data_IF_131943629176
#
_entry.id   IF_131943629176
#
_cell.length_a   1.000
_cell.length_b   1.000
_cell.length_c   1.000
_cell.angle_alpha   90.00
_cell.angle_beta   90.00
_cell.angle_gamma   90.00
#
_symmetry.space_group_name_H-M   'P 1'
#
loop_
_entity.id
_entity.type
_entity.pdbx_description
1 polymer ?
#
# COMPACT_ATOMS: atom_id res chain seq x y z
N UNK A 1 -9.53 -7.04 -19.73
CA UNK A 1 -8.61 -8.52 -19.86
C UNK A 1 -8.08 -8.17 -18.66
N UNK A 2 -7.47 -9.43 -18.44
CA UNK A 2 -6.70 -9.61 -17.02
C UNK A 2 -5.34 -9.00 -16.83
N UNK A 3 -4.62 -8.74 -16.46
CA UNK A 3 -3.45 -7.99 -16.29
C UNK A 3 -2.50 -9.00 -16.13
N UNK A 4 -1.30 -9.26 -16.49
CA UNK A 4 -0.28 -10.35 -15.98
C UNK A 4 0.65 -9.72 -15.45
N UNK A 5 0.87 -10.41 -14.24
CA UNK A 5 2.08 -10.02 -13.22
C UNK A 5 3.24 -10.74 -13.80
N UNK A 6 3.51 -11.65 -14.62
CA UNK A 6 4.92 -11.79 -15.40
C UNK A 6 5.44 -11.28 -16.28
N UNK A 7 6.74 -11.00 -15.69
CA UNK A 7 7.73 -10.48 -16.47
C UNK A 7 7.66 -8.87 -16.51
N UNK A 8 6.77 -8.16 -15.31
CA UNK A 8 6.50 -7.10 -14.43
C UNK A 8 7.85 -6.87 -13.33
N UNK A 9 8.30 -5.43 -13.49
CA UNK A 9 8.99 -4.73 -12.83
C UNK A 9 7.71 -3.86 -11.49
N UNK A 10 8.66 -3.82 -10.28
CA UNK A 10 7.57 -3.90 -9.21
C UNK A 10 8.41 -2.71 -8.24
N UNK A 11 7.61 -2.01 -7.96
CA UNK A 11 8.36 -1.52 -6.48
C UNK A 11 7.30 -1.20 -5.34
N UNK A 12 7.47 -1.68 -4.21
CA UNK A 12 7.17 -1.71 -3.14
C UNK A 12 7.59 -1.05 -1.46
N UNK A 13 6.46 0.29 -1.53
CA UNK A 13 7.46 0.82 0.02
C UNK A 13 7.23 0.31 1.07
N UNK A 14 7.56 0.41 1.96
CA UNK A 14 7.75 -0.53 3.12
C UNK A 14 7.68 -2.00 2.75
N UNK A 15 8.78 -2.22 2.20
CA UNK A 15 8.62 -3.65 1.86
C UNK A 15 9.28 -4.78 2.19
N UNK A 16 10.50 -4.41 3.47
CA UNK A 16 11.29 -5.14 3.98
C UNK A 16 10.49 -5.92 5.37
N UNK A 17 9.49 -5.68 5.55
CA UNK A 17 8.32 -6.66 6.61
C UNK A 17 7.14 -6.70 6.63
N UNK A 18 6.68 -7.12 6.75
CA UNK A 18 4.69 -7.68 7.31
C UNK A 18 4.44 -7.66 5.74
N UNK A 19 3.21 -6.79 5.02
CA UNK A 19 2.51 -6.99 4.45
C UNK A 19 3.16 -6.60 3.35
N UNK A 20 3.90 -5.56 3.30
CA UNK A 20 4.93 -4.89 1.97
C UNK A 20 5.81 -6.35 1.34
N UNK A 21 6.55 -7.28 2.41
CA UNK A 21 7.48 -8.48 2.29
C UNK A 21 6.57 -9.12 1.20
N UNK A 22 5.38 -10.01 2.20
CA UNK A 22 4.51 -10.58 1.82
C UNK A 22 3.82 -10.25 -0.11
N UNK A 23 3.82 -8.93 -0.51
CA UNK A 23 3.44 -8.80 -1.45
C UNK A 23 4.39 -9.13 -2.75
N UNK A 24 5.69 -8.60 -2.32
CA UNK A 24 7.03 -9.01 -2.72
C UNK A 24 7.28 -9.95 -3.03
N UNK A 25 6.99 -11.21 -2.09
CA UNK A 25 7.12 -12.41 -2.44
C UNK A 25 6.10 -13.25 -2.86
N UNK A 26 4.56 -12.98 -3.34
CA UNK A 26 3.89 -13.38 -3.86
C UNK A 26 3.57 -12.93 -5.10
N UNK A 27 3.96 -11.45 -5.46
CA UNK A 27 4.67 -10.78 -7.43
C UNK A 27 5.68 -11.78 -7.58
N UNK A 28 6.81 -12.03 -6.55
CA UNK A 28 8.01 -13.07 -7.52
C UNK A 28 7.18 -14.19 -8.27
N UNK A 29 6.53 -14.93 -6.73
CA UNK A 29 5.93 -16.39 -7.23
C UNK A 29 4.81 -15.95 -8.24
N UNK A 30 4.46 -15.05 -8.53
CA UNK A 30 3.45 -14.81 -9.65
C UNK A 30 3.95 -14.50 -11.12
N UNK A 31 5.50 -14.36 -10.69
CA UNK A 31 6.34 -14.91 -11.95
C UNK A 31 6.73 -13.38 -12.49
N UNK A 32 6.68 -12.18 -11.24
CA UNK A 32 7.12 -10.68 -11.72
C UNK A 32 8.99 -10.54 -11.73
N UNK A 33 8.90 -10.04 -12.78
CA UNK A 33 10.45 -9.61 -13.35
C UNK A 33 11.43 -9.54 -12.05
N UNK A 34 11.52 -8.53 -11.00
CA UNK A 34 11.75 -7.99 -10.34
C UNK A 34 11.62 -6.88 -9.44
N UNK A 35 11.68 -7.35 -8.35
CA UNK A 35 11.08 -6.30 -7.21
C UNK A 35 11.97 -5.39 -6.29
N UNK A 36 11.87 -3.83 -6.44
CA UNK A 36 12.52 -3.20 -5.50
C UNK A 36 11.71 -2.75 -4.31
N UNK A 37 12.38 -3.44 -2.96
CA UNK A 37 12.04 -2.71 -2.09
C UNK A 37 12.47 -1.77 -1.37
N UNK A 38 11.82 -0.56 -1.03
CA UNK A 38 11.80 0.97 -0.52
C UNK A 38 11.86 0.65 0.80
N UNK A 39 13.00 0.60 1.47
CA UNK A 39 12.34 0.51 3.13
C UNK A 39 13.31 1.49 4.05
N UNK A 40 13.49 1.58 5.37
CA UNK A 40 14.08 2.54 6.11
C UNK A 40 16.11 1.75 6.17
N UNK A 41 16.48 2.81 5.99
CA UNK A 41 18.35 1.99 6.03
C UNK A 41 18.38 0.87 7.94
N UNK A 42 17.60 1.59 8.55
CA UNK A 42 17.27 0.46 9.82
C UNK A 42 16.55 -0.76 9.57
N UNK A 43 15.96 -0.99 8.48
CA UNK A 43 14.50 -1.87 8.28
C UNK A 43 15.61 -3.21 7.84
N UNK A 44 14.94 -4.63 8.05
CA UNK A 44 15.38 -5.88 7.48
C UNK A 44 15.74 -5.95 6.10
N UNK A 45 16.19 -4.39 5.40
CA UNK A 45 15.97 -4.92 3.98
C UNK A 45 16.41 -5.43 2.90
N UNK A 46 18.15 -5.69 3.19
CA UNK A 46 19.33 -6.93 2.73
C UNK A 46 19.05 -8.05 3.01
N UNK A 47 18.35 -8.32 4.63
CA UNK A 47 18.00 -9.50 4.63
C UNK A 47 17.00 -10.18 4.34
N UNK A 48 15.80 -9.90 4.23
CA UNK A 48 14.59 -9.80 3.08
C UNK A 48 14.89 -9.80 1.65
N UNK A 49 15.63 -9.01 1.13
CA UNK A 49 16.56 -9.29 -0.07
C UNK A 49 16.93 -10.46 -0.96
N UNK A 50 18.17 -11.01 0.35
CA UNK A 50 18.59 -12.38 0.56
C UNK A 50 17.94 -13.25 0.18
N UNK A 51 16.91 -13.27 1.46
CA UNK A 51 15.33 -14.43 1.49
C UNK A 51 14.90 -14.53 0.28
N UNK A 52 14.46 -13.23 -0.54
CA UNK A 52 13.33 -13.71 -1.60
C UNK A 52 14.69 -14.20 -2.74
N UNK A 53 16.34 -13.65 -2.83
CA UNK A 53 17.03 -14.10 -3.72
C UNK A 53 17.17 -16.00 -3.66
N UNK A 54 17.59 -16.74 -2.20
CA UNK A 54 17.40 -17.58 -2.01
C UNK A 54 15.89 -19.04 -2.67
N UNK A 55 15.34 -18.23 -2.90
CA UNK A 55 13.56 -18.65 -3.05
C UNK A 55 13.09 -18.42 -4.61
N UNK A 56 13.52 -16.93 -5.44
CA UNK A 56 13.04 -16.79 -6.52
C UNK A 56 14.39 -16.65 -7.44
N UNK A 57 15.64 -16.71 -7.03
CA UNK A 57 16.75 -16.18 -7.60
C UNK A 57 17.44 -15.08 -6.97
N UNK A 58 18.64 -14.75 -7.65
CA UNK A 58 19.72 -13.92 -7.00
C UNK A 58 19.58 -12.27 -7.19
N UNK A 59 18.76 -12.36 -8.66
CA UNK A 59 18.64 -10.42 -8.77
C UNK A 59 16.62 -10.05 -9.07
N UNK A 60 16.08 -11.28 -8.25
CA UNK A 60 14.84 -10.94 -8.51
C UNK A 60 14.01 -10.23 -7.21
N UNK A 61 15.14 -9.38 -6.61
CA UNK A 61 14.75 -8.53 -5.44
C UNK A 61 15.80 -7.47 -5.05
N UNK A 62 15.56 -6.09 -5.30
CA UNK A 62 16.69 -5.18 -5.17
C UNK A 62 16.08 -4.51 -3.90
N UNK A 63 17.21 -4.08 -2.65
CA UNK A 63 16.68 -3.00 -1.74
C UNK A 63 17.16 -2.17 -2.08
N UNK A 64 16.57 -0.63 -1.65
CA UNK A 64 17.08 0.77 -1.48
C UNK A 64 16.55 1.27 -0.74
N UNK A 65 17.38 1.82 0.61
CA UNK A 65 17.17 2.41 1.56
C UNK A 65 16.82 3.96 1.14
N UNK A 66 15.30 4.07 2.09
CA UNK A 66 14.89 5.17 1.79
C UNK A 66 13.94 5.40 2.41
N UNK A 67 13.27 6.81 3.42
CA UNK A 67 12.84 7.44 4.22
C UNK A 67 11.50 7.88 3.47
N UNK A 68 10.34 7.66 2.84
CA UNK A 68 9.70 7.81 2.35
C UNK A 68 9.02 9.11 2.36
N UNK A 69 9.14 9.75 3.84
CA UNK A 69 8.81 11.04 4.14
C UNK A 69 9.87 12.32 3.92
N UNK A 70 11.21 11.69 3.78
CA UNK A 70 11.98 12.96 2.98
C UNK A 70 11.45 13.01 1.43
N UNK A 71 11.12 13.85 0.65
CA UNK A 71 10.28 14.03 -0.21
C UNK A 71 11.40 14.06 -1.45
N UNK A 72 12.67 14.76 -1.22
CA UNK A 72 13.87 14.88 -1.90
C UNK A 72 14.63 13.74 -2.24
N UNK A 73 14.61 12.78 -1.00
CA UNK A 73 15.72 11.70 -1.71
C UNK A 73 14.42 10.68 -1.78
N UNK A 74 13.43 10.51 -1.55
CA UNK A 74 11.92 10.00 -2.29
C UNK A 74 12.55 9.96 -3.68
N UNK A 75 12.22 11.07 -4.23
CA UNK A 75 12.52 11.08 -5.55
C UNK A 75 13.56 10.91 -6.20
N UNK A 76 14.68 11.49 -5.71
CA UNK A 76 16.41 10.79 -5.89
C UNK A 76 16.07 9.02 -6.17
N UNK A 77 15.68 8.26 -5.35
CA UNK A 77 16.00 7.14 -4.84
C UNK A 77 14.71 6.90 -6.25
N UNK A 78 13.29 7.08 -6.17
CA UNK A 78 12.69 6.30 -7.16
C UNK A 78 13.00 6.27 -8.57
N UNK A 79 14.12 7.57 -9.10
CA UNK A 79 14.62 7.64 -9.84
C UNK A 79 15.50 6.70 -9.94
N UNK A 80 16.74 6.55 -9.34
CA UNK A 80 17.69 5.48 -8.95
C UNK A 80 17.16 3.95 -9.29
N UNK A 81 15.73 3.48 -8.83
CA UNK A 81 14.89 2.15 -8.84
C UNK A 81 14.80 2.27 -10.32
N UNK A 82 13.52 3.62 -11.08
CA UNK A 82 13.59 3.55 -12.61
C UNK A 82 14.50 3.74 -13.32
N UNK A 83 15.90 3.60 -12.75
CA UNK A 83 17.22 3.58 -13.95
C UNK A 83 17.72 1.87 -13.78
N UNK A 84 17.57 1.48 -12.38
CA UNK A 84 18.26 0.37 -12.56
C UNK A 84 17.64 -1.25 -13.02
N UNK A 85 15.83 -0.29 -12.73
CA UNK A 85 15.12 -1.36 -13.03
C UNK A 85 15.03 -1.95 -14.73
N UNK A 86 15.20 -0.50 -15.02
CA UNK A 86 15.24 -0.09 -16.74
C UNK A 86 13.63 -0.03 -17.10
N UNK A 87 12.70 0.46 -15.80
CA UNK A 87 11.50 1.15 -15.41
C UNK A 87 10.30 0.53 -14.73
N UNK A 88 9.39 0.79 -14.70
CA UNK A 88 8.01 0.46 -13.74
C UNK A 88 6.78 -0.11 -14.50
N UNK A 89 6.50 -1.35 -14.13
CA UNK A 89 5.31 -1.23 -14.03
C UNK A 89 4.12 -1.42 -13.52
N UNK A 90 4.63 -1.82 -12.04
CA UNK A 90 3.97 -1.39 -11.05
C UNK A 90 4.64 -0.72 -9.77
N UNK A 91 3.73 0.30 -9.01
CA UNK A 91 4.08 0.80 -7.61
C UNK A 91 3.19 0.46 -6.69
N UNK A 92 3.59 -0.14 -5.55
CA UNK A 92 2.62 -0.96 -4.17
C UNK A 92 3.25 0.80 -3.30
N UNK A 93 2.31 1.62 -3.05
CA UNK A 93 2.26 2.84 -2.06
C UNK A 93 2.25 2.03 -0.77
N UNK A 94 2.80 1.78 -0.01
CA UNK A 94 2.29 0.64 1.40
C UNK A 94 3.10 0.71 2.66
N UNK A 95 4.40 1.69 2.36
CA UNK A 95 4.77 2.44 3.83
C UNK A 95 3.56 3.00 4.33
N UNK A 96 3.61 2.78 6.03
CA UNK A 96 2.75 3.26 6.89
C UNK A 96 3.17 2.99 7.81
N UNK A 97 2.33 3.84 9.25
CA UNK A 97 2.08 3.65 10.78
C UNK A 97 1.14 3.66 11.35
N UNK A 98 0.86 2.73 12.29
CA UNK A 98 -0.32 3.53 13.14
C UNK A 98 0.22 4.00 14.50
N UNK A 99 0.60 5.51 14.62
CA UNK A 99 1.12 5.93 15.63
C UNK A 99 0.14 7.47 15.71
N UNK A 100 -0.58 7.61 16.67
CA UNK A 100 -1.22 8.33 16.88
C UNK A 100 -0.81 9.47 18.03
N UNK A 101 -0.21 9.30 18.66
CA UNK A 101 0.64 9.95 19.42
C UNK A 101 1.71 10.57 18.88
N UNK A 102 1.97 10.40 17.88
CA UNK A 102 3.25 10.84 16.49
C UNK A 102 2.58 11.42 15.70
N UNK A 103 1.34 11.85 15.46
CA UNK A 103 0.48 12.12 14.51
C UNK A 103 1.12 13.02 13.19
N UNK A 104 1.84 13.51 13.48
CA UNK A 104 2.84 14.63 12.02
C UNK A 104 3.41 13.55 11.59
N UNK A 105 4.12 12.45 12.16
CA UNK A 105 4.71 11.73 11.54
C UNK A 105 3.99 10.68 10.38
N UNK A 106 2.79 10.31 11.15
CA UNK A 106 1.55 9.43 10.64
C UNK A 106 1.25 10.10 9.26
N UNK A 107 0.78 11.15 9.43
CA UNK A 107 0.07 12.01 8.25
C UNK A 107 1.25 12.15 7.18
N UNK A 108 2.51 12.58 7.59
CA UNK A 108 3.68 12.78 6.46
C UNK A 108 4.02 11.60 5.79
N UNK A 109 4.21 10.11 6.40
CA UNK A 109 4.31 8.84 6.37
C UNK A 109 2.85 8.28 5.15
N UNK A 110 1.68 8.17 6.32
CA UNK A 110 0.54 7.51 5.29
C UNK A 110 -0.02 8.36 4.13
N UNK A 111 0.26 9.38 4.05
CA UNK A 111 -0.52 10.81 3.48
C UNK A 111 0.70 11.30 2.19
N UNK A 112 1.43 11.88 3.02
CA UNK A 112 2.56 12.52 2.25
C UNK A 112 3.07 11.41 0.95
N UNK A 113 3.65 10.45 1.99
CA UNK A 113 4.39 9.32 0.94
C UNK A 113 3.61 8.80 -0.03
N UNK A 114 2.36 7.90 0.33
CA UNK A 114 1.18 7.57 -1.04
C UNK A 114 0.84 8.70 -1.93
N UNK A 115 0.94 10.21 -1.54
CA UNK A 115 0.83 11.50 -2.57
C UNK A 115 2.08 11.25 -3.31
N UNK A 116 2.82 11.40 -2.56
CA UNK A 116 4.23 11.46 -3.49
C UNK A 116 4.45 10.39 -4.41
N UNK A 117 4.41 9.28 -3.69
CA UNK A 117 4.81 8.07 -4.51
C UNK A 117 3.77 7.63 -5.79
N UNK A 118 2.60 8.33 -5.46
CA UNK A 118 1.58 8.22 -6.89
C UNK A 118 2.06 9.16 -8.03
N UNK A 119 2.71 10.61 -7.66
CA UNK A 119 2.62 11.33 -8.57
C UNK A 119 4.22 11.18 -9.07
N UNK A 120 5.38 10.68 -8.50
CA UNK A 120 6.06 10.20 -9.15
C UNK A 120 5.92 8.51 -10.13
N UNK A 121 4.94 7.98 -9.47
CA UNK A 121 4.87 6.90 -10.57
C UNK A 121 4.23 7.21 -11.69
N UNK A 122 2.84 8.48 -12.01
CA UNK A 122 2.74 8.92 -12.74
C UNK A 122 3.58 9.71 -13.43
N UNK A 123 4.40 10.49 -13.09
CA UNK A 123 5.47 10.99 -14.04
C UNK A 123 6.31 10.29 -14.45
N UNK A 124 6.76 9.30 -14.09
CA UNK A 124 8.04 8.45 -14.78
C UNK A 124 7.00 7.10 -15.72
N UNK A 125 5.73 6.88 -15.14
CA UNK A 125 5.30 5.82 -16.43
C UNK A 125 3.83 6.08 -17.08
N UNK A 126 3.44 7.56 -16.96
CA UNK A 126 2.53 8.28 -17.93
C UNK A 126 2.85 8.20 -19.26
N UNK A 127 1.63 7.92 -19.97
CA UNK A 127 1.48 7.87 -21.55
C UNK A 127 1.93 9.42 -21.25
N UNK A 128 1.35 10.31 -20.92
CA UNK A 128 1.20 11.67 -21.43
C UNK A 128 2.91 12.47 -21.05
N UNK A 129 3.68 11.81 -20.40
CA UNK A 129 5.53 11.82 -20.87
C UNK A 129 6.07 10.99 -21.25
N UNK A 130 5.36 9.97 -22.03
CA UNK A 130 6.05 9.31 -22.98
C UNK A 130 6.40 7.75 -22.44
N UNK A 131 5.77 7.25 -21.45
CA UNK A 131 5.58 6.22 -20.62
C UNK A 131 4.36 5.66 -21.42
N UNK A 132 4.69 3.79 -20.51
CA UNK A 132 3.64 3.13 -21.27
C UNK A 132 2.55 2.68 -20.71
N UNK A 133 2.22 3.44 -19.68
CA UNK A 133 1.39 3.49 -18.69
C UNK A 133 1.77 2.12 -17.31
N UNK A 134 0.98 1.78 -16.45
CA UNK A 134 0.92 0.87 -15.74
C UNK A 134 0.18 1.18 -14.44
N UNK A 135 0.64 0.31 -13.22
CA UNK A 135 -0.73 0.31 -12.31
C UNK A 135 0.16 0.61 -10.72
N UNK A 136 -0.65 1.62 -9.99
CA UNK A 136 -0.23 2.14 -8.60
C UNK A 136 -1.61 1.17 -7.83
N UNK A 137 -0.64 0.82 -7.02
CA UNK A 137 -1.47 0.30 -5.84
C UNK A 137 -1.23 1.24 -4.27
N UNK A 138 -2.36 1.68 -3.91
CA UNK A 138 -2.30 2.89 -2.61
C UNK A 138 -2.85 1.67 -1.18
N UNK A 139 -1.96 1.22 -0.51
CA UNK A 139 -2.64 0.70 0.67
C UNK A 139 -3.37 1.74 1.95
N UNK A 140 -4.74 1.68 1.74
CA UNK A 140 -5.69 2.11 2.60
C UNK A 140 -5.76 1.22 4.03
N UNK A 141 -7.13 0.91 3.99
CA UNK A 141 -7.14 0.19 5.20
C UNK A 141 -8.82 0.04 5.57
N UNK A 142 -9.04 -1.11 6.22
CA UNK A 142 -10.62 -0.98 6.07
C UNK A 142 -10.92 0.30 7.01
N UNK A 143 -10.34 1.01 8.25
CA UNK A 143 -10.67 1.67 8.86
C UNK A 143 -11.00 3.39 7.55
N UNK A 144 -10.21 3.02 6.60
CA UNK A 144 -11.24 4.07 5.44
C UNK A 144 -12.61 3.73 4.78
N UNK A 145 -13.28 2.46 5.80
CA UNK A 145 -14.43 2.44 4.99
C UNK A 145 -15.90 2.84 6.40
N UNK A 146 -15.06 2.90 7.44
CA UNK A 146 -15.35 3.36 8.58
C UNK A 146 -14.57 3.81 10.01
N UNK A 147 -15.04 3.81 11.14
CA UNK A 147 -14.77 4.85 12.24
C UNK A 147 -14.28 4.20 13.25
N UNK A 148 -13.33 4.00 13.45
CA UNK A 148 -12.29 3.50 14.96
C UNK A 148 -12.01 4.29 15.98
N UNK A 149 -12.29 5.02 16.80
CA UNK A 149 -12.48 5.77 18.21
C UNK A 149 -10.85 5.67 18.64
N UNK A 150 -10.63 4.53 18.56
CA UNK A 150 -9.22 4.30 19.49
C UNK A 150 -8.42 4.68 18.52
N UNK A 151 -7.83 4.90 16.85
CA UNK A 151 -6.76 5.06 16.56
C UNK A 151 -7.58 6.42 14.94
N UNK A 152 -7.52 7.68 16.04
CA UNK A 152 -8.14 8.67 14.75
C UNK A 152 -7.31 8.91 13.70
N UNK A 153 -6.70 9.27 13.91
CA UNK A 153 -4.92 10.30 13.20
C UNK A 153 -5.32 8.80 11.93
N UNK A 154 -4.91 7.29 12.39
CA UNK A 154 -4.65 6.42 11.46
C UNK A 154 -6.22 6.27 10.78
N UNK A 155 -7.17 6.74 11.31
CA UNK A 155 -8.63 6.30 10.20
C UNK A 155 -8.31 7.45 9.46
N UNK A 156 -8.50 9.05 9.84
CA UNK A 156 -8.22 10.22 9.15
C UNK A 156 -6.74 10.02 7.63
N UNK A 157 -5.90 9.73 8.42
CA UNK A 157 -4.78 9.19 6.97
C UNK A 157 -5.19 7.86 6.17
N UNK A 158 -6.17 6.79 6.55
CA UNK A 158 -6.67 6.30 5.51
C UNK A 158 -7.90 6.79 4.43
N UNK A 159 -8.54 7.55 5.45
CA UNK A 159 -9.69 8.00 4.01
C UNK A 159 -8.98 8.71 3.30
N UNK A 160 -7.80 9.53 3.80
CA UNK A 160 -7.43 10.12 2.52
C UNK A 160 -6.60 9.56 1.25
N UNK A 161 -6.01 8.50 1.87
CA UNK A 161 -5.68 7.42 0.56
C UNK A 161 -6.44 7.27 -0.07
N UNK A 162 -7.60 6.86 0.37
CA UNK A 162 -8.73 6.14 -0.26
C UNK A 162 -9.59 7.42 -1.17
N UNK A 163 -9.46 8.48 -0.81
CA UNK A 163 -10.10 9.74 -1.37
C UNK A 163 -9.02 10.32 -2.24
N UNK A 164 -7.70 10.21 -1.71
CA UNK A 164 -6.87 10.69 -3.02
C UNK A 164 -6.83 9.76 -4.29
N UNK A 165 -7.10 8.22 -3.79
CA UNK A 165 -7.00 7.38 -5.49
C UNK A 165 -8.33 7.51 -5.91
N UNK A 166 -9.47 7.88 -5.33
CA UNK A 166 -10.63 7.97 -6.43
C UNK A 166 -10.60 9.24 -6.89
N UNK A 167 -9.58 10.37 -6.51
CA UNK A 167 -9.53 11.70 -7.27
C UNK A 167 -8.56 11.18 -8.54
N UNK A 168 -7.66 10.36 -7.97
CA UNK A 168 -6.60 10.21 -9.11
C UNK A 168 -6.99 9.67 -10.06
N UNK A 169 -7.53 8.39 -10.05
CA UNK A 169 -8.00 7.54 -10.63
C UNK A 169 -8.78 7.66 -12.62
N UNK A 170 -9.24 9.48 -11.87
CA UNK A 170 -10.52 9.78 -13.49
C UNK A 170 -9.33 10.20 -14.84
N UNK A 171 -7.62 10.23 -14.06
CA UNK A 171 -6.73 10.59 -15.29
C UNK A 171 -6.24 9.29 -16.00
N UNK A 172 -6.81 8.20 -15.58
CA UNK A 172 -6.08 7.04 -16.45
C UNK A 172 -6.56 7.07 -18.16
N UNK A 173 -7.40 7.66 -18.71
CA UNK A 173 -7.63 7.67 -20.47
C UNK A 173 -6.12 8.79 -20.84
N UNK A 174 -5.74 10.15 -20.04
CA UNK A 174 -4.86 10.67 -20.36
C UNK A 174 -3.30 10.11 -19.59
N UNK A 175 -3.18 9.25 -18.43
CA UNK A 175 -1.78 8.76 -17.76
C UNK A 175 -1.62 7.32 -18.45
N UNK A 176 -2.48 6.58 -18.85
CA UNK A 176 -2.72 5.09 -18.53
C UNK A 176 -1.95 4.72 -17.56
N UNK A 177 -1.92 4.96 -16.77
CA UNK A 177 -1.51 4.58 -15.23
C UNK A 177 -3.04 4.20 -14.20
N UNK A 178 -3.13 3.01 -14.38
CA UNK A 178 -3.98 2.85 -13.26
C UNK A 178 -3.86 2.75 -11.92
N UNK A 179 -4.98 3.35 -11.65
CA UNK A 179 -4.85 3.46 -9.68
C UNK A 179 -5.79 2.40 -9.28
N UNK A 180 -5.65 1.77 -8.12
CA UNK A 180 -6.26 0.81 -7.21
C UNK A 180 -6.00 0.90 -5.87
N UNK A 181 -6.99 0.71 -5.07
CA UNK A 181 -6.93 0.46 -3.31
C UNK A 181 -7.12 -0.71 -2.65
N UNK A 182 -6.02 -1.12 -1.89
CA UNK A 182 -6.15 -2.14 -1.13
C UNK A 182 -6.59 -1.58 0.71
N UNK A 183 -7.53 -2.35 0.78
CA UNK A 183 -8.65 -2.00 2.19
C UNK A 183 -7.66 -3.09 3.00
N UNK A 184 -6.73 -3.60 3.43
CA UNK A 184 -6.53 -4.83 4.61
C UNK A 184 -7.41 -4.35 6.03
N UNK A 185 -7.95 -5.33 6.29
CA UNK A 185 -8.39 -5.81 7.75
C UNK A 185 -7.55 -6.15 8.61
N UNK A 186 -7.66 -6.68 10.22
CA UNK A 186 -6.95 -6.33 10.87
C UNK A 186 -6.10 -7.91 10.81
N UNK A 187 -4.76 -7.35 10.54
CA UNK A 187 -3.68 -8.37 9.75
C UNK A 187 -2.37 -8.59 10.59
N UNK A 188 -1.86 -9.88 10.80
CA UNK A 188 -0.82 -9.64 12.02
C UNK A 188 0.64 -9.70 11.46
N UNK A 189 0.64 -8.42 12.21
CA UNK A 189 2.20 -7.55 11.94
C UNK A 189 3.06 -6.86 13.19
N UNK A 190 3.67 -6.35 12.89
CA UNK A 190 4.35 -5.94 14.16
C UNK A 190 3.84 -4.13 14.33
N UNK A 191 3.06 -3.72 13.52
CA UNK A 191 2.29 -2.34 13.43
C UNK A 191 1.40 -2.64 14.32
N UNK A 192 0.36 -3.99 14.40
CA UNK A 192 -0.62 -4.18 15.29
C UNK A 192 -0.40 -4.68 16.53
N UNK A 193 0.92 -5.37 16.42
CA UNK A 193 0.98 -5.69 18.04
C UNK A 193 1.88 -4.61 18.98
N UNK A 194 1.42 -3.30 18.14
CA UNK A 194 2.41 -1.97 19.14
C UNK A 194 1.43 -1.16 19.16
N UNK A 195 0.20 -1.41 18.45
CA UNK A 195 -0.68 -0.03 18.94
C UNK A 195 -1.43 0.15 20.65
N UNK A 196 -1.54 -0.75 21.20
CA UNK A 196 -2.14 -0.42 22.26
C UNK A 196 -0.99 0.71 23.18
N UNK A 197 0.33 0.84 22.41
CA UNK A 197 1.13 1.87 23.31
C UNK A 197 1.56 3.30 22.27
N UNK A 198 0.70 3.29 20.60
CA UNK A 198 0.68 4.48 20.17
C UNK A 198 -0.46 5.01 19.90
N UNK A 199 -1.80 5.11 21.04
CA UNK A 199 -2.67 5.72 20.76
C UNK A 199 -2.78 6.87 21.99
N UNK A 200 -3.28 7.86 21.55
CA UNK A 200 -3.29 9.01 22.42
C UNK A 200 -3.82 8.56 23.87
N UNK A 201 -3.23 9.70 25.02
CA UNK A 201 -2.92 9.53 26.12
C UNK A 201 -4.69 9.64 26.77
N UNK A 202 -5.71 10.27 26.01
CA UNK A 202 -7.23 10.23 26.45
C UNK A 202 -7.58 8.54 26.07
N UNK A 203 -7.23 7.63 25.31
CA UNK A 203 -7.55 6.52 25.02
C UNK A 203 -7.18 5.62 26.21
N UNK A 204 -7.86 4.75 26.57
CA UNK A 204 -7.95 3.71 27.01
C UNK A 204 -7.01 2.19 26.01
N UNK A 205 -6.10 1.67 26.54
CA UNK A 205 -4.99 1.09 25.95
C UNK A 205 -5.77 -0.59 25.81
N UNK A 206 -6.38 -0.36 27.27
CA UNK A 206 -6.84 -1.97 27.32
C UNK A 206 -8.19 -2.23 26.70
N UNK A 207 -9.03 -1.17 26.26
CA UNK A 207 -10.09 -1.10 25.31
C UNK A 207 -9.87 -1.62 23.79
N UNK A 208 -8.42 -0.73 23.76
CA UNK A 208 -8.07 -1.02 22.02
C UNK A 208 -7.63 -2.28 22.08
N UNK A 209 -7.03 -3.02 23.13
CA UNK A 209 -6.34 -4.43 23.09
C UNK A 209 -7.94 -5.14 23.20
N UNK A 210 -8.59 -4.85 23.70
CA UNK A 210 -10.36 -5.49 23.92
C UNK A 210 -10.56 -5.46 22.45
N UNK A 211 -10.71 -4.46 21.77
CA UNK A 211 -11.16 -4.44 20.32
C UNK A 211 -10.57 -4.92 19.48
N UNK A 212 -9.46 -5.17 19.33
CA UNK A 212 -8.44 -6.27 18.39
C UNK A 212 -8.82 -7.58 19.11
N UNK A 213 -8.79 -7.87 19.90
CA UNK A 213 -9.18 -9.37 20.42
C UNK A 213 -10.05 -9.65 19.83
N UNK A 214 -11.11 -8.46 19.74
CA UNK A 214 -12.73 -9.53 19.40
C UNK A 214 -12.59 -9.25 17.74
N UNK A 215 -11.60 -8.63 17.29
CA UNK A 215 -11.68 -8.29 15.52
C UNK A 215 -10.95 -9.69 14.91
N UNK A 216 -11.76 -10.64 14.05
CA UNK A 216 -10.89 -11.89 13.01
C UNK A 216 -9.33 -11.06 12.98
N UNK A 217 -8.60 -11.69 13.30
CA UNK A 217 -7.24 -11.50 12.52
C UNK A 217 -6.77 -12.42 11.65
N UNK A 218 -6.23 -11.93 10.62
CA UNK A 218 -5.30 -12.50 9.15
C UNK A 218 -4.24 -12.72 9.26
N UNK A 219 -3.53 -13.77 8.44
CA UNK A 219 -2.23 -13.54 8.20
C UNK A 219 -1.95 -12.53 7.04
N UNK A 220 -0.47 -12.58 6.80
CA UNK A 220 -0.37 -11.12 6.11
C UNK A 220 -0.21 -11.90 4.67
N UNK A 221 -0.08 -13.48 4.30
CA UNK A 221 -0.10 -14.11 3.33
C UNK A 221 -1.67 -14.21 2.44
N UNK A 222 -2.97 -13.98 3.31
CA UNK A 222 -3.84 -13.55 2.14
C UNK A 222 -4.37 -12.21 2.18
N UNK A 223 -3.71 -10.84 2.48
CA UNK A 223 -3.83 -9.58 2.10
C UNK A 223 -2.41 -9.65 0.54
N UNK A 224 -1.74 -10.56 0.48
CA UNK A 224 -0.81 -10.65 -0.44
C UNK A 224 -1.66 -11.64 -1.58
N UNK A 225 -2.17 -12.54 -1.20
CA UNK A 225 -3.02 -13.27 -2.32
C UNK A 225 -4.09 -12.33 -3.28
N UNK A 226 -5.03 -11.78 -1.87
CA UNK A 226 -5.78 -10.63 -2.47
C UNK A 226 -5.02 -9.24 -3.41
N UNK A 227 -3.84 -9.28 -3.17
CA UNK A 227 -3.01 -8.01 -4.05
C UNK A 227 -2.84 -8.25 -5.25
N UNK A 228 -2.49 -9.90 -5.04
CA UNK A 228 -2.25 -10.60 -7.07
C UNK A 228 -3.68 -10.47 -7.37
N UNK A 229 -4.68 -10.64 -6.37
CA UNK A 229 -5.89 -10.91 -7.52
C UNK A 229 -6.37 -9.41 -8.11
N UNK A 230 -6.16 -8.14 -7.18
CA UNK A 230 -6.42 -6.98 -7.37
C UNK A 230 -5.82 -6.77 -8.51
N UNK A 231 -4.34 -6.96 -8.60
CA UNK A 231 -3.84 -6.46 -9.88
C UNK A 231 -4.17 -7.37 -10.74
N UNK A 232 -4.14 -8.35 -10.82
CA UNK A 232 -4.80 -9.30 -12.06
C UNK A 232 -6.03 -8.82 -12.43
N UNK A 233 -7.21 -8.31 -11.77
CA UNK A 233 -8.69 -8.50 -12.04
C UNK A 233 -9.53 -7.09 -11.64
N UNK A 234 -8.73 -6.38 -11.27
CA UNK A 234 -9.65 -5.00 -10.27
C UNK A 234 -9.34 -3.98 -11.69
N UNK A 235 -10.21 -3.40 -12.15
CA UNK A 235 -10.30 -2.38 -12.57
C UNK A 235 -9.93 -1.03 -12.40
N UNK A 236 -9.27 -0.34 -13.41
CA UNK A 236 -9.05 1.07 -12.44
C UNK A 236 -10.01 1.72 -11.67
N UNK A 237 -9.49 2.56 -10.61
CA UNK A 237 -10.51 3.20 -9.59
C UNK A 237 -10.80 1.68 -8.96
N UNK A 238 -10.92 0.61 -8.81
CA UNK A 238 -11.61 -0.17 -7.69
C UNK A 238 -10.99 0.09 -6.68
N UNK A 239 -11.74 -0.25 -5.39
CA UNK A 239 -11.52 -0.33 -3.90
C UNK A 239 -11.36 -1.69 -3.48
N UNK A 240 -10.37 -2.89 -2.93
CA UNK A 240 -10.72 -4.30 -2.50
C UNK A 240 -10.50 -3.97 -1.23
N UNK A 241 -11.23 -5.09 -0.42
CA UNK A 241 -11.27 -5.20 0.94
C UNK A 241 -10.81 -6.46 0.74
N UNK A 242 -10.02 -6.82 2.06
CA UNK A 242 -9.21 -8.03 2.24
C UNK A 242 -9.10 -8.46 4.11
N UNK A 243 -9.83 -9.37 4.29
CA UNK A 243 -10.34 -9.35 5.63
C UNK A 243 -10.63 -10.70 5.72
N UNK A 244 -10.61 -11.05 7.26
CA UNK A 244 -11.50 -12.49 8.24
C UNK A 244 -10.95 -13.46 7.24
N UNK A 245 -10.04 -13.64 6.35
CA UNK A 245 -9.35 -15.02 5.76
C UNK A 245 -10.24 -15.28 4.74
N UNK A 246 -11.13 -14.34 4.23
CA UNK A 246 -12.26 -14.99 2.98
C UNK A 246 -11.82 -13.97 1.62
N UNK A 247 -12.19 -14.58 0.49
CA UNK A 247 -11.82 -14.09 -0.59
C UNK A 247 -12.18 -12.54 -1.08
N UNK A 248 -11.18 -11.45 -1.20
CA UNK A 248 -11.44 -10.36 -1.51
C UNK A 248 -12.44 -9.86 -2.12
N UNK A 249 -12.96 -8.92 -1.82
CA UNK A 249 -14.19 -8.36 -2.79
C UNK A 249 -14.15 -6.69 -2.84
N UNK A 250 -14.55 -6.33 -4.03
CA UNK A 250 -14.81 -4.74 -4.08
C UNK A 250 -16.04 -4.23 -3.31
N UNK A 251 -15.35 -2.81 -3.22
CA UNK A 251 -16.84 -2.04 -2.39
C UNK A 251 -16.82 -0.68 -3.14
N UNK A 252 -18.38 -0.62 -4.00
CA UNK A 252 -19.33 0.79 -4.46
C UNK A 252 -19.03 1.33 -3.28
N UNK A 253 -19.00 2.49 -3.36
CA UNK A 253 -19.42 3.86 -2.91
C UNK A 253 -20.53 4.53 -3.47
N UNK A 254 -21.52 4.47 -2.86
CA UNK A 254 -22.78 5.13 -3.19
C UNK A 254 -23.16 6.80 -3.36
N UNK A 255 -23.13 7.41 -4.49
CA UNK A 255 -23.45 9.14 -4.75
C UNK A 255 -24.25 9.44 -3.58
N UNK A 256 -23.61 10.16 -2.57
CA UNK A 256 -24.01 10.22 -1.29
C UNK A 256 -25.06 11.84 -1.95
N UNK A 257 -25.03 12.16 -2.60
CA UNK A 257 -25.78 13.31 -3.04
C UNK A 257 -27.17 13.02 -3.63
N UNK A 258 -27.39 11.59 -3.69
CA UNK A 258 -28.63 10.90 -3.87
C UNK A 258 -29.24 10.12 -3.14
N UNK A 259 -28.80 10.35 -1.70
CA UNK A 259 -29.12 10.08 -0.47
C UNK A 259 -30.24 11.15 0.35
N UNK A 260 -30.99 11.22 -0.32
CA UNK A 260 -32.01 12.48 0.88
C UNK A 260 -32.27 11.44 1.72
N UNK A 261 -31.77 12.46 2.71
CA UNK A 261 -32.18 12.36 4.58
C UNK A 261 -33.26 13.30 4.33
N UNK A 262 -34.78 12.65 5.07
CA UNK A 262 -35.63 13.84 5.67
C UNK A 262 -35.08 14.23 6.66
N UNK A 263 -35.40 15.40 6.56
CA UNK A 263 -34.67 16.35 7.78
C UNK A 263 -36.11 16.74 8.42
#
# INVERSE_FOLDING_TARGET
MMENIKDKTVLVTGGASGIGFQYAKKLLANGAKVVAILDLSTSPGQTSVANLGKEFGKDKAVFFPCDVTDTVKFEETFKNVWNTLNGLDIVINNAGTLNDKDWQLTIKLNVGGVIQGSFLAIDYMGKHKGGKGGTIVNIASVVALTTYPAVQVYCASKHNVMAFSRCLQNYYEKTGVRVLTMCPGLTDTPLVATVGKMVRDFVDPNEVQKLINSLPMQPTENVANAMVLLIQKGKNGEIWVSECNQKPYAVEFPDVRKIELDV
#
